data_IF_816866332101
#
_entry.id   IF_816866332101
#
_cell.length_a   1.000
_cell.length_b   1.000
_cell.length_c   1.000
_cell.angle_alpha   90.00
_cell.angle_beta   90.00
_cell.angle_gamma   90.00
#
_symmetry.space_group_name_H-M   'P 1'
#
loop_
_entity.id
_entity.type
_entity.pdbx_description
1 polymer ?
#
# COMPACT_ATOMS: atom_id res chain seq x y z
N UNK A 1 -23.87 23.04 -10.38
CA UNK A 1 -23.68 22.28 -10.08
C UNK A 1 -21.98 22.45 -9.27
N UNK A 2 -22.26 22.00 -8.05
CA UNK A 2 -20.71 22.32 -6.95
C UNK A 2 -20.54 21.53 -6.46
N UNK A 3 -19.80 20.75 -6.60
CA UNK A 3 -18.99 19.40 -6.10
C UNK A 3 -18.22 19.57 -4.89
N UNK A 4 -18.20 19.43 -3.47
CA UNK A 4 -17.07 19.68 -2.88
C UNK A 4 -15.87 18.18 -2.15
N UNK A 5 -15.39 18.36 -3.10
CA UNK A 5 -14.14 17.73 -2.51
C UNK A 5 -13.34 17.62 -0.61
N UNK A 6 -14.14 17.25 0.30
CA UNK A 6 -13.20 17.27 1.31
C UNK A 6 -12.07 16.06 1.27
N UNK A 7 -10.70 16.50 1.43
CA UNK A 7 -9.48 15.66 2.19
C UNK A 7 -9.00 15.94 3.30
N UNK A 8 -9.47 15.25 3.88
CA UNK A 8 -8.87 15.42 5.43
C UNK A 8 -7.29 14.84 5.95
N UNK A 9 -6.54 16.24 6.38
CA UNK A 9 -5.30 16.10 6.90
C UNK A 9 -5.01 15.84 8.33
N UNK A 10 -4.62 14.84 8.86
CA UNK A 10 -4.14 14.74 10.24
C UNK A 10 -2.60 14.95 10.24
N UNK A 11 -2.67 15.47 11.65
CA UNK A 11 -1.36 15.42 12.95
C UNK A 11 -0.15 16.45 12.12
N UNK A 12 0.72 16.31 13.74
CA UNK A 12 1.84 17.33 12.95
C UNK A 12 2.90 16.40 11.96
N UNK A 13 3.00 17.58 11.25
CA UNK A 13 3.68 17.64 9.72
C UNK A 13 4.28 16.48 8.90
N UNK A 14 3.94 15.10 9.69
CA UNK A 14 4.59 13.92 8.61
C UNK A 14 4.16 13.96 7.16
N UNK A 15 3.93 14.65 6.25
CA UNK A 15 3.34 14.47 4.74
C UNK A 15 5.00 13.51 4.48
N UNK A 16 4.48 12.38 4.42
CA UNK A 16 5.62 11.30 4.18
C UNK A 16 6.20 11.94 2.70
N UNK A 17 7.11 12.31 2.15
CA UNK A 17 7.93 12.95 1.55
C UNK A 17 6.97 12.25 -0.33
N UNK A 18 6.77 10.40 -0.27
CA UNK A 18 6.16 10.15 -1.09
C UNK A 18 4.67 9.90 -1.51
N UNK A 19 4.22 11.10 -0.31
CA UNK A 19 2.40 11.45 -0.32
C UNK A 19 2.40 12.55 -1.21
N UNK A 20 3.36 13.42 -1.11
CA UNK A 20 3.28 15.14 -1.64
C UNK A 20 2.91 15.00 -3.12
N UNK A 21 3.71 14.24 -4.27
CA UNK A 21 3.24 13.98 -5.41
C UNK A 21 1.88 13.29 -5.65
N UNK A 22 1.65 12.34 -5.45
CA UNK A 22 -0.01 11.90 -5.38
C UNK A 22 -0.53 12.89 -4.93
N UNK A 23 -0.57 13.62 -4.28
CA UNK A 23 -1.77 14.51 -3.14
C UNK A 23 -1.51 15.47 -4.94
N UNK A 24 -0.66 16.24 -4.79
CA UNK A 24 -0.70 17.31 -5.61
C UNK A 24 -0.90 16.75 -7.12
N UNK A 25 -0.80 15.64 -7.73
CA UNK A 25 -1.65 15.20 -8.73
C UNK A 25 -3.25 15.07 -8.52
N UNK A 26 -3.35 14.64 -7.44
CA UNK A 26 -5.09 14.55 -7.30
C UNK A 26 -5.61 16.08 -7.01
N UNK A 27 -4.74 17.17 -6.42
CA UNK A 27 -5.44 18.27 -6.88
C UNK A 27 -5.32 18.91 -7.67
N UNK A 28 -4.56 18.68 -8.99
CA UNK A 28 -4.41 18.63 -10.21
C UNK A 28 -5.97 18.27 -11.70
N UNK A 29 -5.91 16.85 -10.88
CA UNK A 29 -6.95 16.52 -11.16
C UNK A 29 -8.23 16.85 -11.00
N UNK A 30 -8.61 17.69 -9.77
CA UNK A 30 -9.36 17.97 -8.94
C UNK A 30 -10.28 19.33 -9.44
N UNK A 31 -8.86 20.29 -10.00
CA UNK A 31 -8.60 21.28 -10.93
C UNK A 31 -9.12 21.53 -12.33
N UNK A 32 -9.36 19.76 -12.75
CA UNK A 32 -10.06 19.62 -13.90
C UNK A 32 -11.65 19.56 -14.15
N UNK A 33 -11.90 19.47 -12.93
CA UNK A 33 -13.15 19.82 -12.97
C UNK A 33 -13.94 20.63 -12.59
N UNK A 34 -14.59 21.75 -13.45
CA UNK A 34 -14.93 23.43 -12.97
C UNK A 34 -15.29 23.34 -11.79
N UNK A 35 -16.17 22.49 -11.09
CA UNK A 35 -17.42 22.80 -9.92
C UNK A 35 -16.55 22.01 -8.64
N UNK A 36 -15.24 21.42 -9.03
CA UNK A 36 -14.81 20.11 -7.90
C UNK A 36 -14.00 21.34 -6.96
N UNK A 37 -14.07 21.17 -6.03
CA UNK A 37 -13.10 22.22 -4.65
C UNK A 37 -12.72 21.12 -3.84
N UNK A 38 -11.15 21.29 -3.19
CA UNK A 38 -10.29 20.68 -2.00
C UNK A 38 -10.55 21.32 -0.86
N UNK A 39 -10.94 20.84 0.44
CA UNK A 39 -10.70 21.37 1.82
C UNK A 39 -10.36 20.38 2.66
N UNK A 40 -9.25 20.75 3.64
CA UNK A 40 -8.96 19.98 4.50
C UNK A 40 -9.23 20.12 6.04
N UNK A 41 -9.93 19.51 6.29
CA UNK A 41 -10.55 19.18 7.74
C UNK A 41 -9.90 18.36 8.93
N UNK A 42 -9.34 18.01 10.19
CA UNK A 42 -9.16 17.09 11.05
C UNK A 42 -9.99 15.91 10.83
N UNK A 43 -10.57 14.80 10.84
CA UNK A 43 -11.32 13.95 10.95
C UNK A 43 -11.24 14.02 12.43
N UNK A 44 -12.69 13.59 13.05
CA UNK A 44 -13.08 13.51 14.18
C UNK A 44 -12.25 11.99 15.04
N UNK A 45 -12.01 11.96 16.18
CA UNK A 45 -11.24 10.56 16.46
C UNK A 45 -12.32 9.30 16.29
N UNK A 46 -13.21 9.10 14.91
CA UNK A 46 -14.00 8.09 15.18
C UNK A 46 -13.33 6.83 14.11
N UNK A 47 -11.63 6.87 13.98
CA UNK A 47 -11.24 6.08 13.33
C UNK A 47 -11.26 4.49 13.97
N UNK A 48 -11.94 3.67 13.98
CA UNK A 48 -12.43 2.81 15.00
C UNK A 48 -11.09 1.58 14.72
N UNK A 49 -9.69 2.15 14.25
CA UNK A 49 -8.37 1.64 13.82
C UNK A 49 -8.30 2.11 15.02
N UNK A 50 -7.05 1.67 16.38
CA UNK A 50 -6.80 1.85 16.90
C UNK A 50 -4.79 1.66 16.82
N UNK A 51 -4.00 1.95 17.60
CA UNK A 51 -2.82 1.48 17.90
C UNK A 51 -1.76 1.29 16.20
N UNK A 52 -1.69 0.02 16.28
CA UNK A 52 -1.06 -0.69 15.16
C UNK A 52 -1.86 -0.93 13.54
N UNK A 53 -2.99 -0.66 14.20
CA UNK A 53 -3.89 -0.97 12.78
C UNK A 53 -4.01 0.82 12.27
N UNK A 54 -3.53 1.69 12.50
CA UNK A 54 -4.07 2.39 12.28
C UNK A 54 -2.60 3.27 11.01
N UNK A 55 -3.08 4.10 10.14
CA UNK A 55 -2.61 5.00 9.28
C UNK A 55 -2.85 6.47 9.53
N UNK A 56 -3.59 6.83 10.13
CA UNK A 56 -3.82 8.18 10.67
C UNK A 56 -2.68 8.76 10.86
N UNK A 57 -1.89 8.21 11.97
CA UNK A 57 -0.92 9.62 12.72
C UNK A 57 0.25 9.57 11.60
N UNK A 58 0.25 9.14 10.78
CA UNK A 58 1.26 8.90 9.73
C UNK A 58 0.86 10.02 8.26
N UNK A 59 -0.21 10.15 8.33
CA UNK A 59 -0.58 10.70 7.41
C UNK A 59 -0.95 10.33 5.87
N UNK A 60 -0.99 9.12 5.93
CA UNK A 60 -1.12 8.20 4.84
C UNK A 60 -2.20 8.05 5.02
N UNK A 61 -3.41 7.57 5.89
CA UNK A 61 -4.65 7.75 5.44
C UNK A 61 -5.49 9.10 5.76
N UNK A 62 -6.45 9.28 4.33
CA UNK A 62 -6.94 10.03 3.86
C UNK A 62 -8.26 9.78 4.16
N UNK A 63 -9.47 10.63 4.20
CA UNK A 63 -10.99 10.77 3.60
C UNK A 63 -11.01 11.79 2.47
N UNK A 64 -11.54 10.82 1.76
CA UNK A 64 -11.96 11.91 0.29
C UNK A 64 -14.57 12.31 1.26
N UNK A 65 -14.52 12.99 0.85
CA UNK A 65 -15.60 13.58 0.78
C UNK A 65 -16.13 14.70 -0.55
N UNK A 66 -17.05 13.54 -1.38
CA UNK A 66 -17.79 14.49 -1.96
C UNK A 66 -18.81 14.75 -1.70
N UNK A 67 -19.30 16.26 -1.91
CA UNK A 67 -20.73 16.76 -1.76
C UNK A 67 -21.52 17.81 -3.14
N UNK A 68 -22.23 16.87 -3.89
CA UNK A 68 -23.13 17.37 -4.61
C UNK A 68 -24.61 17.62 -4.57
N UNK A 69 -24.60 19.26 -4.45
CA UNK A 69 -26.41 18.93 -4.12
C UNK A 69 -27.19 18.51 -5.07
N UNK A 70 -26.76 17.69 -6.33
CA UNK A 70 -27.47 17.19 -7.47
C UNK A 70 -27.25 15.35 -7.40
N UNK A 71 -25.56 15.12 -6.76
CA UNK A 71 -25.42 13.96 -6.89
C UNK A 71 -25.93 13.13 -6.31
N UNK A 72 -26.39 11.75 -6.29
CA UNK A 72 -26.72 10.89 -5.43
C UNK A 72 -25.36 10.28 -4.69
N UNK A 73 -25.69 10.19 -3.53
CA UNK A 73 -24.62 9.06 -2.83
C UNK A 73 -23.66 8.30 -3.53
N UNK A 74 -23.97 7.03 -4.24
CA UNK A 74 -23.28 6.02 -4.87
C UNK A 74 -22.76 6.87 -6.07
N UNK A 75 -23.58 8.01 -7.21
CA UNK A 75 -21.99 8.88 -7.51
C UNK A 75 -21.41 9.44 -6.86
N UNK A 76 -21.38 10.11 -6.32
CA UNK A 76 -20.19 10.80 -5.25
C UNK A 76 -19.27 9.67 -4.67
N UNK A 77 -19.84 8.41 -4.69
CA UNK A 77 -18.89 7.69 -4.35
C UNK A 77 -17.96 6.73 -5.03
N UNK A 78 -18.63 6.64 -6.72
CA UNK A 78 -17.99 6.53 -7.56
C UNK A 78 -17.24 7.44 -7.93
N UNK A 79 -16.94 8.76 -7.95
CA UNK A 79 -16.52 9.24 -8.46
C UNK A 79 -14.96 10.00 -7.84
N UNK A 80 -15.30 9.66 -6.09
CA UNK A 80 -14.24 9.83 -5.34
C UNK A 80 -13.69 7.83 -5.66
N UNK A 81 -13.86 7.28 -5.96
CA UNK A 81 -13.16 5.85 -6.48
C UNK A 81 -12.26 5.87 -7.58
N UNK A 82 -13.08 6.78 -8.69
CA UNK A 82 -12.79 6.91 -9.65
C UNK A 82 -11.17 8.19 -9.83
N UNK A 83 -11.77 9.05 -8.75
CA UNK A 83 -10.35 10.19 -8.55
C UNK A 83 -8.89 9.34 -7.54
N UNK A 84 -9.59 8.41 -6.37
CA UNK A 84 -8.37 8.01 -5.74
C UNK A 84 -7.18 6.41 -6.45
N UNK A 85 -8.25 5.77 -6.73
CA UNK A 85 -7.30 4.53 -7.12
C UNK A 85 -6.33 4.87 -8.22
N UNK A 86 -6.49 5.54 -9.70
CA UNK A 86 -5.55 6.12 -10.34
C UNK A 86 -4.30 6.38 -9.90
N UNK A 87 -4.45 7.16 -8.62
CA UNK A 87 -3.51 7.85 -7.67
C UNK A 87 -2.84 6.89 -6.68
N UNK A 88 -3.31 5.82 -6.93
CA UNK A 88 -2.47 4.58 -6.07
C UNK A 88 -2.73 4.94 -4.38
N UNK A 89 -4.22 4.97 -4.10
CA UNK A 89 -5.01 5.25 -2.83
C UNK A 89 -5.88 3.76 -2.78
N UNK A 90 -5.73 2.99 -1.82
CA UNK A 90 -6.31 1.33 -1.52
C UNK A 90 -7.48 1.78 -0.68
N UNK A 91 -8.63 1.77 -1.21
CA UNK A 91 -9.66 1.72 0.10
C UNK A 91 -10.12 1.20 1.54
N UNK A 92 -10.41 1.53 2.44
CA UNK A 92 -10.18 0.71 3.40
C UNK A 92 -11.84 -0.37 3.15
N UNK A 93 -12.59 -0.21 2.38
CA UNK A 93 -13.92 -1.56 2.02
C UNK A 93 -13.25 -1.92 0.27
N UNK A 94 -13.67 -3.05 0.66
CA UNK A 94 -13.77 -3.58 -1.16
C UNK A 94 -14.09 -2.99 -1.71
N UNK A 95 -15.32 -2.42 -1.71
CA UNK A 95 -17.07 -2.35 -2.96
C UNK A 95 -16.74 -0.94 -2.26
N UNK A 96 -17.33 0.10 -3.01
CA UNK A 96 -18.03 1.56 -3.20
C UNK A 96 -19.38 0.95 -2.94
N UNK A 97 -19.72 0.45 -1.79
CA UNK A 97 -20.80 0.89 -1.09
C UNK A 97 -21.37 1.59 0.15
N UNK A 98 -22.57 2.49 -0.01
CA UNK A 98 -22.78 3.30 1.42
C UNK A 98 -22.59 2.85 2.69
N UNK A 99 -21.56 3.26 3.48
CA UNK A 99 -21.00 2.76 4.88
C UNK A 99 -20.30 4.14 5.45
N UNK A 100 -20.01 3.88 6.73
CA UNK A 100 -19.06 5.03 7.59
C UNK A 100 -18.07 5.20 6.92
N UNK A 101 -17.51 3.93 6.48
CA UNK A 101 -16.06 3.80 5.58
C UNK A 101 -15.49 3.93 4.71
N UNK A 102 -17.04 4.51 3.47
CA UNK A 102 -16.60 4.01 1.93
C UNK A 102 -15.84 5.21 1.91
N UNK A 103 -15.61 6.47 2.89
CA UNK A 103 -14.66 7.63 2.20
C UNK A 103 -13.47 7.40 2.76
N UNK A 104 -12.90 6.15 3.18
CA UNK A 104 -11.37 6.69 3.62
C UNK A 104 -11.13 5.88 2.95
N UNK A 105 -9.37 6.32 2.57
CA UNK A 105 -8.50 5.79 1.71
C UNK A 105 -7.02 5.66 2.16
N UNK A 106 -6.09 4.60 1.86
CA UNK A 106 -4.75 4.50 2.16
C UNK A 106 -3.83 4.79 1.28
N UNK A 107 -2.85 5.48 1.53
CA UNK A 107 -1.67 5.44 0.31
C UNK A 107 -0.43 4.83 1.14
N UNK A 108 -0.73 3.75 0.89
CA UNK A 108 0.35 2.08 0.94
C UNK A 108 2.11 2.88 0.87
N UNK A 109 2.06 3.33 -0.69
CA UNK A 109 3.47 3.89 -0.83
C UNK A 109 4.55 2.84 -0.88
N UNK A 110 5.95 3.01 -0.55
CA UNK A 110 6.62 2.23 -0.18
C UNK A 110 6.34 0.70 0.17
N UNK A 111 5.32 0.73 0.58
CA UNK A 111 4.82 -0.44 1.92
C UNK A 111 3.81 -1.20 1.14
N UNK A 112 3.74 -1.08 -0.49
CA UNK A 112 2.59 -1.70 -0.83
C UNK A 112 3.47 -3.15 -1.14
N UNK A 113 4.68 -3.44 -1.46
CA UNK A 113 5.19 -4.51 -1.69
C UNK A 113 5.44 -5.49 -0.18
N UNK A 114 5.38 -4.98 0.46
CA UNK A 114 5.20 -5.40 1.59
C UNK A 114 3.61 -6.36 2.06
N UNK A 115 2.99 -5.75 1.49
CA UNK A 115 1.38 -5.87 2.48
C UNK A 115 1.10 -7.00 0.98
N UNK A 116 1.61 -6.57 -0.39
CA UNK A 116 1.74 -7.90 -1.65
C UNK A 116 2.20 -9.30 -1.68
N UNK A 117 3.23 -8.66 -1.17
CA UNK A 117 4.37 -10.81 -0.44
C UNK A 117 3.66 -10.77 0.72
N UNK A 118 3.21 -10.81 1.63
CA UNK A 118 2.26 -11.03 2.78
C UNK A 118 0.74 -11.84 2.82
N UNK A 119 0.35 -11.27 1.23
CA UNK A 119 -0.94 -11.56 0.88
C UNK A 119 -0.97 -12.94 0.19
N UNK A 120 0.53 -12.73 -0.27
CA UNK A 120 1.22 -14.01 -1.15
C UNK A 120 1.60 -15.05 -0.62
N UNK A 121 2.25 -14.64 0.32
CA UNK A 121 2.79 -15.89 1.15
C UNK A 121 1.68 -16.83 2.15
N UNK A 122 0.13 -16.01 1.93
CA UNK A 122 -0.77 -16.86 2.71
C UNK A 122 -0.64 -15.82 4.22
N UNK A 123 -0.42 -15.07 4.15
CA UNK A 123 -0.42 -14.21 5.63
C UNK A 123 -1.36 -13.14 5.86
N UNK A 124 -2.15 -13.02 5.24
CA UNK A 124 -3.23 -11.89 5.00
C UNK A 124 -3.41 -11.38 6.22
N UNK A 125 -4.11 -12.13 7.58
CA UNK A 125 -3.85 -11.20 8.71
C UNK A 125 -2.74 -10.23 9.06
N UNK A 126 -1.51 -10.93 8.76
CA UNK A 126 -0.17 -9.91 8.89
C UNK A 126 -0.02 -8.79 8.47
N UNK A 127 -0.53 -8.84 7.11
CA UNK A 127 -0.63 -7.85 6.36
C UNK A 127 -0.31 -6.28 6.71
N UNK A 128 -2.21 -6.39 6.85
CA UNK A 128 -2.36 -4.91 7.55
C UNK A 128 -1.30 -4.24 8.44
N UNK A 129 -1.32 -5.12 9.45
CA UNK A 129 -0.76 -4.39 11.17
C UNK A 129 0.50 -4.37 10.18
N UNK A 130 1.22 -5.06 9.81
CA UNK A 130 3.02 -5.00 9.24
C UNK A 130 3.20 -3.57 8.36
N UNK A 131 2.16 -3.24 7.39
CA UNK A 131 1.96 -1.74 6.69
C UNK A 131 2.27 -0.91 7.56
N UNK A 132 0.96 -0.41 8.49
CA UNK A 132 0.23 0.44 9.29
C UNK A 132 1.32 0.52 10.59
N UNK A 133 2.28 -0.40 10.88
CA UNK A 133 3.69 -0.44 11.53
C UNK A 133 4.95 0.46 10.60
N UNK A 134 4.96 -0.31 9.75
CA UNK A 134 5.91 0.18 8.86
C UNK A 134 5.83 1.97 8.64
N UNK A 135 4.60 1.94 8.34
CA UNK A 135 4.48 3.84 8.46
C UNK A 135 4.56 4.28 9.07
N UNK A 136 4.55 3.64 10.40
CA UNK A 136 4.06 4.57 12.00
C UNK A 136 5.61 4.29 12.21
N UNK A 137 6.48 3.28 11.90
CA UNK A 137 8.24 3.34 12.00
C UNK A 137 8.48 4.56 11.00
N UNK A 138 8.34 4.44 9.77
CA UNK A 138 8.54 5.51 8.88
C UNK A 138 8.59 6.96 9.33
N UNK A 139 7.49 7.14 10.12
CA UNK A 139 8.09 8.67 10.62
C UNK A 139 7.78 8.81 12.00
N UNK A 140 8.66 7.99 12.56
CA UNK A 140 8.83 7.97 13.93
C UNK A 140 7.62 7.87 15.02
N UNK A 141 6.37 7.44 14.26
CA UNK A 141 5.10 7.87 14.98
C UNK A 141 4.72 6.18 15.93
N UNK A 142 5.75 5.19 15.85
CA UNK A 142 5.39 4.35 16.42
C UNK A 142 5.64 4.09 18.00
N UNK A 143 4.62 4.11 18.58
CA UNK A 143 4.46 3.80 20.36
C UNK A 143 3.81 2.33 20.82
N UNK A 144 3.89 1.40 20.10
CA UNK A 144 3.40 -0.10 20.50
C UNK A 144 5.23 -0.69 21.01
N UNK A 145 4.86 -1.87 21.22
CA UNK A 145 6.06 -3.06 21.61
C UNK A 145 7.31 -3.08 21.05
N UNK A 146 8.68 -3.42 21.56
CA UNK A 146 9.86 -3.96 20.60
C UNK A 146 10.13 -2.97 19.17
N UNK A 147 10.05 -1.69 19.69
CA UNK A 147 10.31 -0.09 18.86
C UNK A 147 11.42 -0.86 17.94
N UNK A 148 12.36 -1.41 18.37
CA UNK A 148 13.78 -1.27 17.97
C UNK A 148 13.39 -2.37 17.00
N UNK A 149 12.99 -2.96 17.13
CA UNK A 149 13.09 -4.42 16.29
C UNK A 149 12.04 -4.42 14.89
N UNK A 150 10.76 -3.35 15.59
CA UNK A 150 9.73 -3.36 14.09
C UNK A 150 10.72 -2.25 13.53
N UNK A 151 11.51 -0.98 14.26
CA UNK A 151 11.69 -0.23 13.43
C UNK A 151 13.10 -1.25 12.35
N UNK A 152 14.18 -1.77 13.08
CA UNK A 152 14.92 -2.49 11.95
C UNK A 152 14.18 -3.55 10.93
N UNK A 153 13.00 -4.23 11.16
CA UNK A 153 11.82 -4.91 10.03
C UNK A 153 11.77 -3.93 9.37
N UNK A 154 10.77 -3.15 9.91
CA UNK A 154 10.68 -1.65 8.69
C UNK A 154 11.91 -0.69 7.86
N UNK A 155 12.44 -0.95 8.34
CA UNK A 155 13.86 -0.36 7.37
C UNK A 155 14.68 -1.12 6.65
N UNK A 156 14.43 -2.52 7.15
CA UNK A 156 14.67 -3.88 6.10
C UNK A 156 13.86 -3.56 4.53
N UNK A 157 13.30 -3.51 5.04
CA UNK A 157 11.95 -3.96 4.01
C UNK A 157 12.13 -2.82 3.06
N UNK A 158 12.75 -1.26 3.91
CA UNK A 158 12.33 0.06 2.90
C UNK A 158 13.63 0.08 2.47
N UNK A 159 14.64 -1.00 2.73
CA UNK A 159 15.73 -0.60 1.61
C UNK A 159 15.72 -2.27 1.11
N UNK A 160 14.33 -2.74 0.64
CA UNK A 160 14.25 -3.72 -0.48
C UNK A 160 14.59 -5.18 -0.32
N UNK A 161 14.75 -5.56 1.35
CA UNK A 161 15.41 -6.80 2.14
C UNK A 161 13.70 -7.52 2.62
N UNK A 162 13.40 -8.52 2.09
CA UNK A 162 12.32 -9.23 2.38
C UNK A 162 12.85 -10.29 3.73
N UNK A 163 12.03 -9.03 5.33
CA UNK A 163 12.35 -10.01 6.77
C UNK A 163 10.87 -10.61 6.63
N UNK A 164 9.94 -10.43 6.27
CA UNK A 164 8.47 -11.23 7.15
C UNK A 164 7.66 -10.22 6.95
N UNK A 165 6.83 -10.86 7.64
CA UNK A 165 5.95 -9.28 8.79
C UNK A 165 7.13 -8.91 9.51
N UNK A 166 6.32 -7.23 10.21
CA UNK A 166 6.45 -6.60 11.08
C UNK A 166 5.76 -7.15 12.46
N UNK A 167 6.89 -7.89 13.18
CA UNK A 167 5.90 -8.50 14.54
C UNK A 167 6.56 -8.30 15.63
N UNK A 168 8.09 -7.35 14.93
CA UNK A 168 9.22 -7.11 16.54
C UNK A 168 9.76 -8.61 17.01
N UNK A 169 9.60 -9.91 15.92
CA UNK A 169 10.22 -10.81 16.12
C UNK A 169 11.28 -11.08 15.39
N UNK A 170 12.77 -10.99 16.30
CA UNK A 170 13.92 -11.31 15.11
C UNK A 170 14.16 -12.78 15.18
N UNK A 171 13.28 -12.99 13.89
CA UNK A 171 13.07 -14.69 13.93
C UNK A 171 14.50 -14.94 12.47
N UNK A 172 14.71 -16.15 11.74
CA UNK A 172 15.41 -16.73 11.05
C UNK A 172 15.49 -15.74 9.98
N UNK A 173 14.30 -15.17 9.23
CA UNK A 173 13.94 -14.23 8.33
C UNK A 173 14.53 -13.01 8.64
N UNK A 174 14.23 -12.36 9.80
CA UNK A 174 15.14 -11.24 9.88
C UNK A 174 16.65 -11.46 10.32
N UNK A 175 16.79 -12.10 10.73
CA UNK A 175 18.68 -12.64 10.58
C UNK A 175 18.95 -12.44 9.65
N UNK A 176 18.31 -13.47 8.48
CA UNK A 176 18.86 -13.53 7.03
C UNK A 176 18.67 -11.94 6.31
N UNK A 177 17.75 -11.34 6.79
CA UNK A 177 17.91 -9.97 6.32
C UNK A 177 18.80 -9.23 7.00
N UNK A 178 19.33 -9.50 8.17
CA UNK A 178 20.31 -8.43 8.77
C UNK A 178 21.76 -8.83 8.06
N UNK A 179 22.17 -10.34 7.96
CA UNK A 179 23.21 -10.99 7.21
C UNK A 179 22.60 -10.11 5.94
N UNK A 180 22.37 -10.19 5.08
CA UNK A 180 21.85 -9.28 3.63
C UNK A 180 22.30 -7.91 3.55
N UNK A 181 22.08 -7.29 4.65
CA UNK A 181 22.35 -5.67 4.67
C UNK A 181 23.74 -5.59 5.23
N UNK A 182 24.66 -6.53 5.66
CA UNK A 182 26.00 -7.07 6.50
C UNK A 182 25.73 -6.11 8.18
N UNK A 183 24.92 -6.30 8.63
CA UNK A 183 24.12 -5.24 9.63
C UNK A 183 24.14 -6.46 11.12
N UNK A 184 25.01 -7.90 10.47
CA UNK A 184 24.33 -9.37 11.92
C UNK A 184 25.05 -9.54 12.67
N UNK A 185 26.06 -9.22 13.10
CA UNK A 185 27.28 -9.21 14.10
C UNK A 185 27.14 -7.23 14.77
N UNK A 186 26.21 -6.56 15.03
CA UNK A 186 26.58 -5.27 15.36
C UNK A 186 25.03 -5.49 16.69
N UNK A 187 24.70 -4.42 17.51
CA UNK A 187 23.71 -4.52 17.97
C UNK A 187 22.28 -3.86 17.21
N UNK A 188 20.98 -4.08 17.80
CA UNK A 188 19.98 -3.73 16.98
C UNK A 188 19.73 -1.99 16.86
N UNK A 189 20.63 -1.57 17.68
CA UNK A 189 19.93 -0.05 17.40
C UNK A 189 21.00 0.59 17.29
N UNK A 190 22.61 -0.52 17.18
CA UNK A 190 23.19 0.56 15.58
C UNK A 190 22.89 0.02 14.19
N UNK A 191 22.43 -1.35 13.72
CA UNK A 191 21.25 -2.07 12.28
C UNK A 191 20.49 -0.73 12.69
N UNK A 192 19.96 -0.25 13.07
CA UNK A 192 18.40 0.34 12.76
C UNK A 192 19.10 1.55 12.22
N UNK A 193 19.90 2.51 13.14
CA UNK A 193 20.55 3.69 12.67
C UNK A 193 21.48 3.31 11.56
N UNK A 194 21.94 2.93 11.31
CA UNK A 194 22.68 2.69 9.63
C UNK A 194 21.44 1.98 8.68
N UNK A 195 20.61 1.18 8.55
CA UNK A 195 19.48 0.89 8.35
C UNK A 195 18.70 2.14 7.55
N UNK A 196 18.60 3.14 8.82
CA UNK A 196 17.82 4.73 8.63
C UNK A 196 18.80 5.46 7.38
N UNK A 197 19.78 5.53 7.54
CA UNK A 197 21.10 5.63 6.72
C UNK A 197 20.89 5.62 5.75
N UNK A 198 20.34 4.33 5.10
CA UNK A 198 20.68 3.85 3.85
C UNK A 198 19.53 4.40 2.75
N UNK A 199 19.43 4.47 1.48
CA UNK A 199 18.78 4.82 0.81
C UNK A 199 17.16 4.22 0.41
N UNK A 200 16.17 4.22 0.47
CA UNK A 200 14.85 3.65 0.01
C UNK A 200 15.19 2.73 -0.94
N UNK A 201 14.67 1.70 -1.42
CA UNK A 201 14.99 0.43 -2.62
C UNK A 201 13.73 1.68 -3.99
N UNK A 202 14.67 2.14 -4.89
CA UNK A 202 13.70 2.74 -5.31
C UNK A 202 13.53 1.24 -6.84
N UNK A 203 12.28 0.70 -6.65
CA UNK A 203 11.64 -0.02 -7.24
C UNK A 203 12.01 0.11 -8.56
N UNK A 204 13.13 -0.48 -9.21
CA UNK A 204 13.64 -0.66 -10.49
C UNK A 204 12.85 -1.39 -11.28
N UNK A 205 12.10 -0.10 -12.37
CA UNK A 205 11.36 -0.13 -13.44
C UNK A 205 12.13 -1.37 -14.14
N UNK A 206 11.88 -2.94 -13.95
CA UNK A 206 12.57 -3.71 -14.72
C UNK A 206 11.68 -3.30 -15.99
N UNK A 207 12.35 -2.54 -17.34
CA UNK A 207 12.03 -2.33 -18.70
C UNK A 207 12.18 -3.56 -19.53
N UNK A 208 12.43 -4.66 -18.68
CA UNK A 208 12.79 -5.88 -19.60
C UNK A 208 10.86 -6.52 -19.52
N UNK A 209 10.42 -7.44 -20.75
CA UNK A 209 9.28 -7.87 -20.80
C UNK A 209 9.56 -8.92 -20.06
N UNK A 210 9.29 -9.18 -19.05
CA UNK A 210 9.74 -10.90 -18.23
C UNK A 210 8.32 -11.74 -19.17
N UNK A 211 9.03 -13.03 -19.26
CA UNK A 211 8.39 -13.87 -19.61
C UNK A 211 8.15 -14.98 -18.65
N UNK A 212 6.71 -15.63 -18.55
CA UNK A 212 6.51 -16.72 -17.95
C UNK A 212 5.82 -17.98 -18.71
N UNK A 213 6.04 -19.52 -17.79
CA UNK A 213 4.81 -19.96 -18.54
C UNK A 213 4.37 -21.07 -17.19
N UNK A 214 3.30 -21.37 -17.06
CA UNK A 214 2.52 -22.09 -16.02
C UNK A 214 2.15 -23.09 -16.85
N UNK A 215 2.42 -24.44 -16.10
CA UNK A 215 1.42 -25.75 -16.66
C UNK A 215 1.29 -26.34 -15.47
N UNK A 216 0.05 -26.64 -15.01
CA UNK A 216 -0.37 -27.31 -14.21
C UNK A 216 -1.10 -29.21 -14.74
N UNK A 217 0.05 -29.68 -14.20
CA UNK A 217 -0.62 -31.48 -14.52
C UNK A 217 -2.03 -31.46 -13.99
N UNK A 218 -2.25 -32.71 -14.58
CA UNK A 218 -3.68 -33.19 -14.43
C UNK A 218 -4.69 -32.48 -13.60
N UNK A 219 -4.62 -31.67 -13.91
CA UNK A 219 -6.08 -30.56 -13.50
C UNK A 219 -6.39 -29.60 -14.65
N UNK A 220 -7.58 -29.59 -14.90
CA UNK A 220 -8.23 -28.21 -15.41
C UNK A 220 -8.48 -27.32 -14.78
N UNK A 221 -7.83 -25.96 -15.68
CA UNK A 221 -7.32 -24.63 -14.84
C UNK A 221 -7.83 -23.54 -16.00
N UNK A 222 -8.41 -22.38 -15.55
CA UNK A 222 -8.56 -21.11 -16.24
C UNK A 222 -7.13 -19.97 -15.70
N UNK A 223 -7.25 -18.93 -16.04
CA UNK A 223 -6.17 -18.45 -16.45
C UNK A 223 -6.93 -16.84 -16.57
N UNK A 224 -7.00 -16.03 -15.67
CA UNK A 224 -7.36 -14.43 -16.16
C UNK A 224 -6.45 -13.45 -15.50
N UNK A 225 -5.41 -12.54 -16.52
CA UNK A 225 -4.69 -11.62 -16.26
C UNK A 225 -5.25 -10.44 -16.21
N UNK A 226 -4.66 -9.62 -15.32
CA UNK A 226 -5.22 -8.53 -15.05
C UNK A 226 -4.01 -7.21 -15.03
N UNK A 227 -4.02 -5.75 -15.40
CA UNK A 227 -2.96 -4.96 -15.94
C UNK A 227 -2.18 -4.97 -17.06
N UNK A 228 -0.69 -5.09 -16.56
CA UNK A 228 0.30 -5.16 -17.90
C UNK A 228 0.61 -6.32 -17.91
N UNK A 229 0.02 -7.67 -17.45
CA UNK A 229 0.23 -9.12 -18.02
C UNK A 229 -0.97 -9.85 -19.35
N UNK A 230 -0.18 -10.15 -19.99
CA UNK A 230 -0.91 -10.55 -21.23
C UNK A 230 -0.51 -12.12 -20.99
N UNK A 231 -1.84 -13.10 -21.43
CA UNK A 231 -1.69 -14.72 -21.48
C UNK A 231 -2.54 -15.17 -22.39
N UNK A 232 -1.49 -16.10 -22.86
CA UNK A 232 -1.47 -16.65 -24.40
C UNK A 232 -1.49 -18.16 -23.94
N UNK A 233 -2.78 -19.02 -24.20
CA UNK A 233 -2.68 -20.76 -24.25
C UNK A 233 -2.29 -21.15 -25.02
N UNK A 234 -1.05 -22.13 -24.29
CA UNK A 234 -1.02 -23.05 -25.64
C UNK A 234 -0.64 -24.47 -25.26
N UNK A 235 -0.47 -25.15 -26.09
CA UNK A 235 -0.34 -26.93 -26.20
C UNK A 235 -0.06 -27.33 -25.23
N UNK A 236 0.97 -26.98 -24.16
CA UNK A 236 1.50 -27.13 -22.69
C UNK A 236 1.02 -26.14 -21.67
N UNK A 237 0.42 -25.14 -21.83
CA UNK A 237 -0.05 -24.75 -20.73
C UNK A 237 -0.63 -23.36 -21.04
N UNK A 238 0.00 -21.89 -19.75
CA UNK A 238 -0.13 -20.89 -20.63
C UNK A 238 1.25 -19.69 -20.45
N UNK A 239 1.89 -19.09 -21.50
CA UNK A 239 2.89 -18.10 -21.38
C UNK A 239 1.69 -16.93 -21.00
N UNK A 240 2.97 -16.36 -20.27
CA UNK A 240 2.74 -15.11 -19.97
C UNK A 240 3.98 -14.06 -20.38
N UNK A 241 3.16 -12.68 -20.59
CA UNK A 241 4.18 -11.76 -21.04
C UNK A 241 3.66 -10.33 -20.05
N UNK A 242 4.59 -10.25 -18.78
CA UNK A 242 4.50 -9.44 -17.87
C UNK A 242 5.63 -7.64 -18.37
N UNK A 243 4.89 -6.82 -18.88
CA UNK A 243 5.41 -5.74 -19.14
C UNK A 243 5.40 -4.54 -17.89
N UNK A 244 4.62 -4.93 -16.59
CA UNK A 244 4.58 -4.17 -15.59
C UNK A 244 3.90 -4.90 -14.90
N UNK A 245 3.28 -3.83 -13.55
CA UNK A 245 2.40 -4.66 -12.86
C UNK A 245 0.76 -4.72 -12.96
N UNK A 246 0.51 -6.35 -12.33
CA UNK A 246 -0.39 -6.92 -13.04
C UNK A 246 -0.87 -7.92 -12.02
N UNK A 247 -1.98 -8.86 -12.17
CA UNK A 247 -2.38 -9.65 -11.15
C UNK A 247 -2.50 -11.05 -12.36
N UNK A 248 -2.05 -12.33 -11.61
CA UNK A 248 -2.32 -13.19 -12.84
C UNK A 248 -3.57 -14.20 -11.62
N UNK A 249 -4.49 -14.80 -11.96
CA UNK A 249 -5.43 -15.28 -11.58
C UNK A 249 -5.59 -16.64 -12.06
N UNK A 250 -5.68 -17.77 -11.25
CA UNK A 250 -5.67 -19.08 -12.16
C UNK A 250 -6.70 -19.88 -10.74
N UNK A 251 -7.60 -20.36 -11.69
CA UNK A 251 -8.80 -20.76 -11.30
C UNK A 251 -8.48 -22.35 -11.84
N UNK A 252 -8.51 -23.37 -10.80
CA UNK A 252 -8.31 -24.79 -10.68
C UNK A 252 -9.39 -25.55 -10.45
N UNK A 253 -9.91 -25.77 -11.45
CA UNK A 253 -11.19 -27.14 -11.22
C UNK A 253 -11.18 -28.45 -10.44
#
# INVERSE_FOLDING_TARGET
MEARIKLKRHGPLYVAPDLVTPLNMLIEKVKTFENLRLSFEKPEPDSHLTGEYSMLETGREVRFIVKDEVLTLEEELGLMWALAIPLKFTPIERYPIPGPRQSVFHFLGPWALLYERLLAEGRGELSWPSVCIAAQCDVGAWRGDKPIERNVQAQLHRVGINCGPIDGIIGPRTVTGLKAARLSNISLETAEKELREQPSAVLKKNKRNVYGHLVIQNTEYSVTTMGRITSTRVNNGTAFAVQGPGRIVVDVE
#
